data_IF_055017372801
#
_entry.id   IF_055017372801
#
_cell.length_a   1.000
_cell.length_b   1.000
_cell.length_c   1.000
_cell.angle_alpha   90.00
_cell.angle_beta   90.00
_cell.angle_gamma   90.00
#
_symmetry.space_group_name_H-M   'P 1'
#
loop_
_entity.id
_entity.type
_entity.pdbx_description
1 polymer ?
#
# COMPACT_ATOMS: atom_id res chain seq x y z
N UNK A 1 20.34 25.73 -14.97
CA UNK A 1 19.07 25.80 -13.70
C UNK A 1 19.98 25.17 -12.44
N UNK A 2 20.38 25.85 -11.52
CA UNK A 2 20.98 25.10 -10.69
C UNK A 2 20.38 24.13 -9.62
N UNK A 3 21.78 22.66 -9.51
CA UNK A 3 21.31 21.79 -8.76
C UNK A 3 20.20 21.63 -7.61
N UNK A 4 20.26 23.04 -6.81
CA UNK A 4 20.03 23.32 -5.76
C UNK A 4 18.04 23.59 -6.04
N UNK A 5 18.15 24.12 -6.98
CA UNK A 5 16.63 24.76 -7.53
C UNK A 5 16.03 23.40 -7.86
N UNK A 6 16.57 22.38 -8.58
CA UNK A 6 15.93 21.05 -9.36
C UNK A 6 15.63 20.20 -8.14
N UNK A 7 16.07 20.27 -6.62
CA UNK A 7 15.83 19.54 -5.57
C UNK A 7 15.04 19.87 -4.74
N UNK A 8 14.95 21.66 -4.49
CA UNK A 8 13.74 22.25 -4.12
C UNK A 8 12.36 22.00 -4.40
N UNK A 9 12.56 21.83 -6.24
CA UNK A 9 10.89 21.81 -6.89
C UNK A 9 10.40 20.60 -6.69
N UNK A 10 12.08 19.16 -6.40
CA UNK A 10 11.28 17.94 -6.01
C UNK A 10 10.77 17.67 -4.67
N UNK A 11 11.69 18.71 -3.79
CA UNK A 11 11.28 18.22 -2.38
C UNK A 11 9.69 19.16 -2.55
N UNK A 12 9.35 20.06 -2.90
CA UNK A 12 7.97 20.88 -3.11
C UNK A 12 6.89 19.91 -3.59
N UNK A 13 7.22 19.15 -4.96
CA UNK A 13 6.27 18.42 -5.41
C UNK A 13 5.96 17.13 -4.24
N UNK A 14 6.93 16.77 -4.01
CA UNK A 14 6.45 15.60 -3.22
C UNK A 14 6.36 16.19 -1.72
N UNK A 15 6.44 16.97 -1.14
CA UNK A 15 5.71 17.34 0.01
C UNK A 15 3.84 17.82 -0.67
N UNK A 16 4.17 18.02 -1.78
CA UNK A 16 2.54 18.56 -1.93
C UNK A 16 1.98 17.46 -2.21
N UNK A 17 2.15 16.61 -2.96
CA UNK A 17 1.28 15.20 -3.07
C UNK A 17 1.14 14.50 -2.12
N UNK A 18 2.13 14.51 -0.63
CA UNK A 18 1.76 14.00 0.30
C UNK A 18 0.58 14.76 1.38
N UNK A 19 0.91 15.93 1.53
CA UNK A 19 -0.26 16.70 2.26
C UNK A 19 -1.31 16.19 1.41
N UNK A 20 -1.24 16.87 0.03
CA UNK A 20 -2.63 17.16 -0.62
C UNK A 20 -3.53 15.26 -0.87
N UNK A 21 -2.26 14.11 -0.90
CA UNK A 21 -3.05 12.71 -0.47
C UNK A 21 -3.63 12.52 0.87
N UNK A 22 -2.70 13.00 1.97
CA UNK A 22 -2.98 13.05 2.93
C UNK A 22 -4.40 13.78 3.40
N UNK A 23 -4.75 15.25 3.05
CA UNK A 23 -5.78 16.11 3.05
C UNK A 23 -7.07 14.90 2.81
N UNK A 24 -6.62 14.53 1.27
CA UNK A 24 -8.12 13.77 0.80
C UNK A 24 -8.15 12.76 1.30
N UNK A 25 -7.56 11.65 1.66
CA UNK A 25 -7.68 10.52 2.67
C UNK A 25 -8.12 10.99 4.08
N UNK A 26 -8.14 11.97 4.85
CA UNK A 26 -8.63 12.37 6.01
C UNK A 26 -10.08 12.98 5.70
N UNK A 27 -9.96 14.01 4.95
CA UNK A 27 -11.35 14.40 4.67
C UNK A 27 -12.59 13.29 3.88
N UNK A 28 -11.68 12.30 3.34
CA UNK A 28 -12.98 10.84 3.24
C UNK A 28 -13.21 10.30 3.89
N UNK A 29 -12.28 10.03 5.31
CA UNK A 29 -12.47 9.38 6.30
C UNK A 29 -13.42 9.89 7.20
N UNK A 30 -13.88 11.35 6.97
CA UNK A 30 -14.34 12.42 7.72
C UNK A 30 -16.22 12.56 7.02
N UNK A 31 -16.29 12.01 5.58
CA UNK A 31 -17.83 12.15 4.57
C UNK A 31 -18.37 10.98 4.26
N UNK A 32 -17.66 9.44 4.81
CA UNK A 32 -18.40 8.33 4.15
C UNK A 32 -19.15 8.08 5.48
N UNK A 33 -20.59 8.11 4.85
CA UNK A 33 -21.90 7.82 6.35
C UNK A 33 -22.92 6.70 6.28
N UNK A 34 -22.56 5.40 4.59
CA UNK A 34 -23.34 5.03 4.87
C UNK A 34 -23.14 2.75 4.79
N UNK A 35 -23.02 1.92 5.23
CA UNK A 35 -23.26 1.12 5.04
C UNK A 35 -23.81 0.20 3.98
N UNK A 36 -23.09 -0.64 2.99
CA UNK A 36 -24.10 -1.05 2.09
C UNK A 36 -24.40 -2.76 3.02
N UNK A 37 -25.67 -2.80 2.70
CA UNK A 37 -26.13 -4.17 3.61
C UNK A 37 -25.64 -5.47 2.71
N UNK A 38 -24.95 -6.58 3.58
CA UNK A 38 -24.64 -7.61 2.89
C UNK A 38 -25.31 -9.01 3.60
N UNK A 39 -26.33 -9.42 2.76
CA UNK A 39 -26.83 -10.92 2.47
C UNK A 39 -26.76 -11.97 3.65
N UNK A 40 -24.91 -11.65 3.63
CA UNK A 40 -23.92 -12.97 5.18
C UNK A 40 -22.98 -12.23 5.12
N UNK A 41 -22.70 -11.45 6.51
CA UNK A 41 -21.60 -10.60 7.17
C UNK A 41 -20.32 -11.59 7.26
N UNK A 42 -20.30 -12.78 7.50
CA UNK A 42 -19.36 -13.70 7.78
C UNK A 42 -18.54 -14.19 5.93
N UNK A 43 -19.34 -14.59 4.94
CA UNK A 43 -18.58 -14.65 3.80
C UNK A 43 -17.95 -13.26 3.37
N UNK A 44 -18.58 -12.21 3.82
CA UNK A 44 -17.88 -10.80 3.41
C UNK A 44 -16.38 -10.86 3.99
N UNK A 45 -16.67 -11.08 5.35
CA UNK A 45 -15.08 -10.91 6.39
C UNK A 45 -14.13 -12.23 5.98
N UNK A 46 -14.73 -13.16 5.33
CA UNK A 46 -13.66 -14.06 5.14
C UNK A 46 -13.60 -14.11 3.77
N UNK A 47 -13.98 -13.11 3.01
CA UNK A 47 -13.59 -12.95 1.82
C UNK A 47 -12.56 -12.00 1.29
N UNK A 48 -12.94 -10.71 2.83
CA UNK A 48 -11.80 -9.78 2.97
C UNK A 48 -10.57 -10.53 3.46
N UNK A 49 -11.09 -11.01 4.48
CA UNK A 49 -9.47 -11.72 5.15
C UNK A 49 -8.26 -12.93 4.11
N UNK A 50 -9.00 -13.25 3.28
CA UNK A 50 -8.39 -13.98 1.94
C UNK A 50 -7.82 -13.19 0.64
N UNK A 51 -8.78 -12.29 0.52
CA UNK A 51 -8.07 -11.02 -0.09
C UNK A 51 -7.00 -10.22 0.04
N UNK A 52 -7.14 -9.81 1.40
CA UNK A 52 -6.03 -8.98 2.34
C UNK A 52 -4.87 -9.75 2.64
N UNK A 53 -4.79 -11.01 2.33
CA UNK A 53 -3.93 -12.24 2.62
C UNK A 53 -2.90 -12.17 1.57
N UNK A 54 -3.57 -12.48 0.05
CA UNK A 54 -3.25 -11.92 -1.55
C UNK A 54 -2.47 -11.31 -1.02
N UNK A 55 -2.71 -10.23 -1.20
CA UNK A 55 -2.07 -8.76 -1.48
C UNK A 55 -1.08 -8.74 -0.02
N UNK A 56 -1.31 -9.24 0.79
CA UNK A 56 0.19 -8.88 1.78
C UNK A 56 1.29 -9.84 1.03
N UNK A 57 0.92 -11.33 0.79
CA UNK A 57 1.89 -11.84 0.29
C UNK A 57 2.86 -11.97 -1.34
N UNK A 58 2.01 -11.02 -2.06
CA UNK A 58 2.17 -10.26 -3.63
C UNK A 58 3.09 -8.82 -2.88
N UNK A 59 3.23 -8.15 -2.20
CA UNK A 59 3.51 -6.79 -1.38
C UNK A 59 5.05 -7.35 -0.81
N UNK A 60 4.75 -8.96 -0.18
CA UNK A 60 6.08 -9.46 0.15
C UNK A 60 6.64 -10.11 -0.58
N UNK A 61 6.38 -10.24 -1.93
CA UNK A 61 7.33 -11.18 -2.97
C UNK A 61 7.37 -9.88 -3.68
N UNK A 62 6.81 -8.59 -3.83
CA UNK A 62 7.72 -7.25 -4.43
C UNK A 62 8.50 -6.86 -3.72
N UNK A 63 8.86 -6.75 -2.23
CA UNK A 63 9.78 -6.11 -1.47
C UNK A 63 10.85 -7.34 -1.21
N UNK A 64 10.62 -8.54 -1.44
CA UNK A 64 12.22 -9.77 -1.55
C UNK A 64 12.67 -9.01 -2.86
N UNK A 65 12.01 -9.46 -4.40
CA UNK A 65 12.29 -9.18 -5.28
C UNK A 65 13.10 -7.71 -5.62
N UNK A 66 12.79 -7.14 -4.59
CA UNK A 66 13.56 -5.83 -5.14
C UNK A 66 14.97 -5.90 -4.35
N UNK A 67 14.66 -5.96 -2.74
CA UNK A 67 15.85 -6.75 -2.08
C UNK A 67 16.88 -7.49 -2.42
N UNK A 68 16.16 -8.40 -3.44
CA UNK A 68 17.64 -9.13 -4.48
C UNK A 68 18.09 -8.49 -5.70
N UNK A 69 16.98 -7.78 -5.97
CA UNK A 69 18.01 -6.41 -7.07
C UNK A 69 18.51 -5.26 -6.37
N UNK A 70 18.38 -4.81 -5.49
CA UNK A 70 19.72 -3.73 -4.93
C UNK A 70 20.55 -4.76 -3.72
N UNK A 71 20.40 -5.94 -3.70
CA UNK A 71 21.37 -6.60 -3.28
C UNK A 71 22.05 -6.91 -1.51
N UNK A 72 20.49 -6.42 -1.08
CA UNK A 72 20.03 -6.96 0.18
C UNK A 72 19.88 -8.22 0.61
N UNK A 73 19.31 -8.88 0.05
CA UNK A 73 18.75 -10.08 -0.31
C UNK A 73 19.55 -11.14 -0.83
N UNK A 74 19.99 -12.17 -0.81
CA UNK A 74 20.86 -12.78 -1.81
C UNK A 74 19.73 -13.71 -2.71
N UNK A 75 19.76 -13.19 -4.17
CA UNK A 75 19.28 -13.77 -5.48
C UNK A 75 19.56 -15.37 -5.26
N UNK A 76 18.42 -16.58 -5.52
CA UNK A 76 18.90 -18.04 -5.98
C UNK A 76 19.85 -18.08 -7.44
N UNK A 77 20.67 -18.87 -7.40
CA UNK A 77 22.11 -19.13 -8.85
C UNK A 77 20.80 -19.40 -9.98
N UNK A 78 21.64 -18.98 -10.98
CA UNK A 78 20.78 -19.10 -12.31
C UNK A 78 19.11 -17.84 -12.57
N UNK A 79 18.86 -17.08 -11.44
CA UNK A 79 17.97 -16.41 -11.46
C UNK A 79 18.21 -14.85 -11.97
N UNK A 80 17.89 -14.33 -13.18
CA UNK A 80 18.31 -13.14 -14.21
C UNK A 80 17.55 -12.22 -13.63
N UNK A 81 18.72 -10.82 -13.46
CA UNK A 81 17.93 -9.49 -13.01
C UNK A 81 16.95 -9.03 -13.54
N UNK A 82 16.46 -9.50 -15.04
CA UNK A 82 14.90 -9.12 -15.82
C UNK A 82 14.34 -9.69 -15.31
N UNK A 83 14.44 -11.44 -15.18
CA UNK A 83 13.35 -12.04 -14.30
C UNK A 83 12.60 -11.30 -12.99
N UNK A 84 13.36 -11.19 -12.56
CA UNK A 84 13.06 -10.43 -11.05
C UNK A 84 12.46 -8.98 -11.26
N UNK A 85 12.88 -8.07 -11.82
CA UNK A 85 12.30 -7.16 -12.51
C UNK A 85 11.00 -7.41 -12.78
N UNK A 86 10.76 -8.29 -13.99
CA UNK A 86 9.40 -8.68 -14.47
C UNK A 86 8.54 -9.27 -13.46
N UNK A 87 8.73 -9.72 -12.35
CA UNK A 87 8.37 -10.31 -11.11
C UNK A 87 7.93 -9.72 -10.00
N UNK A 88 8.71 -8.19 -9.70
CA UNK A 88 8.22 -7.02 -9.15
C UNK A 88 7.23 -6.18 -10.00
N UNK A 89 7.41 -5.75 -11.46
CA UNK A 89 6.37 -5.29 -11.53
C UNK A 89 4.78 -6.03 -11.80
N UNK A 90 5.01 -7.29 -11.75
CA UNK A 90 3.76 -7.97 -12.09
C UNK A 90 3.20 -8.30 -10.94
N UNK A 91 3.70 -8.52 -9.97
CA UNK A 91 3.64 -8.63 -8.34
C UNK A 91 2.56 -7.49 -7.62
N UNK A 92 3.52 -6.14 -7.80
CA UNK A 92 3.37 -4.80 -7.16
C UNK A 92 1.66 -4.99 -8.30
N UNK A 93 1.59 -4.49 -9.44
CA UNK A 93 0.45 -4.19 -10.05
C UNK A 93 -0.69 -5.20 -9.52
N UNK A 94 -0.43 -6.53 -9.20
CA UNK A 94 -1.76 -7.15 -8.37
C UNK A 94 -1.88 -7.03 -7.32
N UNK A 95 -1.07 -6.96 -6.70
CA UNK A 95 -1.07 -6.29 -5.20
C UNK A 95 -1.74 -4.98 -4.90
N UNK A 96 -1.33 -3.55 -5.86
CA UNK A 96 -2.12 -2.60 -5.50
C UNK A 96 -3.95 -3.01 -6.03
N UNK A 97 -3.96 -3.41 -7.14
CA UNK A 97 -5.27 -3.54 -7.80
C UNK A 97 -6.04 -4.51 -7.07
N UNK A 98 -5.84 -6.03 -6.53
CA UNK A 98 -6.06 -6.15 -5.35
C UNK A 98 -6.25 -5.63 -4.13
N UNK A 99 -5.22 -4.56 -3.37
CA UNK A 99 -5.34 -3.64 -2.65
C UNK A 99 -6.45 -2.80 -2.41
N UNK A 100 -7.02 -2.09 -3.97
CA UNK A 100 -7.71 -1.06 -4.00
C UNK A 100 -9.27 -1.91 -3.98
N UNK A 101 -9.37 -2.90 -4.59
CA UNK A 101 -10.72 -3.31 -4.65
C UNK A 101 -10.87 -3.69 -3.07
N UNK A 102 -9.94 -4.22 -2.14
CA UNK A 102 -10.48 -4.57 -0.56
C UNK A 102 -10.28 -3.14 -0.09
N UNK A 103 -9.60 -2.29 -0.21
CA UNK A 103 -10.28 -0.89 -0.14
C UNK A 103 -11.15 -0.37 -0.12
N UNK A 104 -12.18 -0.50 -1.35
CA UNK A 104 -13.19 -0.15 -1.61
C UNK A 104 -14.47 -1.09 -0.70
N UNK A 105 -14.33 -2.49 -0.84
CA UNK A 105 -14.98 -3.26 -0.06
C UNK A 105 -15.17 -2.99 1.14
N UNK A 106 -14.06 -2.63 2.02
CA UNK A 106 -13.88 -2.20 3.13
C UNK A 106 -14.53 -0.96 3.53
N UNK A 107 -14.36 0.12 2.71
CA UNK A 107 -14.84 1.39 2.69
C UNK A 107 -17.08 1.55 2.75
N UNK A 108 -17.04 0.47 1.65
CA UNK A 108 -18.44 0.43 1.11
C UNK A 108 -19.26 0.07 2.37
N UNK A 109 -18.53 -0.88 3.31
CA UNK A 109 -18.94 -1.80 4.10
C UNK A 109 -19.56 -0.76 5.47
N UNK A 110 -18.06 -0.31 5.70
CA UNK A 110 -17.39 -0.07 7.29
C UNK A 110 -17.53 1.60 6.97
N UNK A 111 -17.19 2.09 5.63
CA UNK A 111 -16.33 3.43 6.32
C UNK A 111 -15.01 3.46 7.02
N UNK A 112 -14.38 4.53 7.11
CA UNK A 112 -13.22 4.52 7.83
C UNK A 112 -13.53 4.82 9.48
N UNK A 113 -12.98 3.71 10.50
CA UNK A 113 -13.48 3.86 11.77
C UNK A 113 -12.37 4.17 12.55
N UNK A 114 -12.90 5.02 13.87
CA UNK A 114 -11.84 5.34 14.93
C UNK A 114 -12.04 4.73 15.92
N UNK A 115 -13.16 4.09 16.45
CA UNK A 115 -13.87 4.04 17.40
C UNK A 115 -12.94 2.59 18.31
N UNK A 116 -12.08 1.96 17.74
CA UNK A 116 -10.69 1.38 18.21
C UNK A 116 -9.47 1.72 17.81
N UNK A 117 -8.35 1.63 18.60
CA UNK A 117 -7.29 1.98 18.46
C UNK A 117 -7.03 0.86 17.02
N UNK A 118 -7.19 -0.41 16.88
CA UNK A 118 -7.24 -1.00 16.12
C UNK A 118 -8.03 -0.53 14.52
N UNK A 119 -8.80 0.11 14.59
CA UNK A 119 -9.62 0.22 12.81
C UNK A 119 -8.90 1.70 13.29
N UNK A 120 -8.99 2.64 14.04
CA UNK A 120 -7.88 3.85 14.07
C UNK A 120 -6.58 3.12 12.91
N UNK A 121 -5.51 3.11 13.50
CA UNK A 121 -4.70 2.00 12.99
C UNK A 121 -5.07 1.41 11.16
N UNK A 122 -5.77 0.68 11.20
CA UNK A 122 -6.37 0.35 9.95
C UNK A 122 -6.69 1.22 8.96
N UNK A 123 -7.61 2.13 9.37
CA UNK A 123 -7.73 3.24 8.46
C UNK A 123 -6.67 4.16 8.22
N UNK A 124 -5.48 4.38 8.34
CA UNK A 124 -4.09 5.62 8.41
C UNK A 124 -3.42 4.36 7.87
N UNK A 125 -3.68 3.03 7.71
CA UNK A 125 -2.87 2.29 7.50
C UNK A 125 -3.11 2.26 5.12
N UNK A 126 -4.69 1.95 5.48
CA UNK A 126 -5.21 1.98 4.14
C UNK A 126 -4.97 3.14 3.37
N UNK A 127 -5.22 4.46 3.64
CA UNK A 127 -4.94 5.80 3.62
C UNK A 127 -3.14 5.90 2.72
N UNK A 128 -2.45 5.37 3.89
CA UNK A 128 -0.95 5.58 3.95
C UNK A 128 -0.39 4.84 2.44
N UNK A 129 -0.98 3.94 2.37
CA UNK A 129 -0.86 3.15 0.91
C UNK A 129 -0.83 3.75 0.27
N UNK A 130 -1.77 3.78 -0.29
CA UNK A 130 -2.43 4.91 -1.89
C UNK A 130 -1.70 5.74 -2.05
N UNK A 131 -1.18 7.12 -0.75
CA UNK A 131 -0.45 8.15 -0.78
C UNK A 131 0.74 7.65 -0.95
N UNK A 132 1.54 6.53 -0.39
CA UNK A 132 3.00 6.33 -0.83
C UNK A 132 2.68 5.55 -2.40
N UNK A 133 2.17 4.69 -2.77
CA UNK A 133 1.95 4.36 -4.17
C UNK A 133 1.74 5.41 -4.77
N UNK A 134 1.39 6.53 -5.05
CA UNK A 134 1.23 7.71 -5.74
C UNK A 134 2.56 8.46 -5.68
N UNK A 135 3.18 8.70 -4.42
CA UNK A 135 4.40 9.35 -4.46
C UNK A 135 5.35 8.51 -5.41
N UNK A 136 5.39 6.88 -5.09
CA UNK A 136 6.25 6.05 -6.06
C UNK A 136 5.95 6.36 -7.57
N UNK A 137 4.78 6.62 -7.77
CA UNK A 137 4.60 6.77 -9.38
C UNK A 137 4.99 8.11 -9.64
N UNK A 138 4.71 9.31 -8.71
CA UNK A 138 5.56 10.51 -9.25
C UNK A 138 6.63 10.25 -9.55
N UNK A 139 7.18 10.04 -8.48
CA UNK A 139 8.98 10.19 -9.19
C UNK A 139 9.50 9.28 -9.95
N UNK A 140 8.47 8.01 -9.94
CA UNK A 140 9.20 7.03 -11.46
C UNK A 140 8.71 8.27 -12.86
N UNK A 141 7.81 8.49 -12.82
CA UNK A 141 7.97 9.33 -14.13
C UNK A 141 7.40 10.63 -14.43
N UNK A 142 8.23 11.58 -13.53
CA UNK A 142 7.89 13.28 -13.19
C UNK A 142 9.32 13.61 -12.31
N UNK A 143 9.99 12.81 -11.34
CA UNK A 143 11.18 13.19 -10.89
C UNK A 143 12.38 12.09 -10.52
N UNK A 144 12.75 12.15 -11.64
CA UNK A 144 13.76 10.27 -11.89
C UNK A 144 14.83 10.70 -10.96
N UNK A 145 15.69 12.23 -10.44
CA UNK A 145 16.57 12.73 -9.76
C UNK A 145 16.26 11.84 -8.42
N UNK A 146 14.77 11.54 -7.74
CA UNK A 146 14.51 11.69 -6.42
C UNK A 146 14.30 9.61 -6.39
N UNK A 147 15.03 8.87 -7.71
CA UNK A 147 15.05 7.57 -7.43
C UNK A 147 15.51 6.52 -6.65
N UNK A 148 16.28 6.92 -5.89
CA UNK A 148 17.01 6.82 -4.75
C UNK A 148 16.25 6.75 -3.58
N UNK A 149 15.01 6.90 -3.57
CA UNK A 149 13.91 7.17 -2.67
C UNK A 149 13.40 5.86 -2.44
N UNK A 150 13.16 5.22 -3.98
CA UNK A 150 12.25 3.78 -4.16
C UNK A 150 12.35 2.84 -3.36
N UNK A 151 13.71 2.60 -2.71
CA UNK A 151 13.79 1.21 -1.91
C UNK A 151 12.86 1.44 -1.01
N UNK A 152 13.34 2.73 0.03
CA UNK A 152 12.73 3.19 1.14
C UNK A 152 10.70 3.19 0.96
N UNK A 153 10.29 3.77 -0.12
CA UNK A 153 8.72 4.13 -0.40
C UNK A 153 7.96 2.56 -0.57
N UNK A 154 9.10 1.92 -1.60
CA UNK A 154 8.57 0.34 -1.28
C UNK A 154 8.25 -0.42 -0.31
N UNK A 155 9.57 -0.15 0.12
CA UNK A 155 9.54 -1.06 1.99
C UNK A 155 8.48 -0.35 2.80
N UNK A 156 7.93 0.54 3.10
CA UNK A 156 6.77 1.74 3.33
C UNK A 156 5.67 0.94 3.00
N UNK A 157 5.15 0.70 1.58
CA UNK A 157 4.35 0.12 0.74
C UNK A 157 4.17 -1.07 1.16
N UNK A 158 4.96 -2.14 1.77
CA UNK A 158 4.96 -3.40 2.36
C UNK A 158 4.53 -3.27 3.44
N UNK A 159 4.92 -2.83 4.59
CA UNK A 159 5.03 -2.29 5.69
C UNK A 159 3.40 -2.12 6.55
N UNK A 160 2.76 -0.91 5.37
CA UNK A 160 1.68 -0.71 5.35
C UNK A 160 0.74 -1.68 4.62
N UNK A 161 1.00 -2.76 3.64
CA UNK A 161 -0.03 -3.67 3.52
C UNK A 161 0.03 -4.99 4.73
N UNK A 162 1.52 -5.46 4.75
CA UNK A 162 1.53 -5.98 6.34
C UNK A 162 0.76 -5.67 7.31
N UNK A 163 0.76 -4.28 7.95
CA UNK A 163 -0.03 -3.76 8.82
C UNK A 163 -1.40 -3.93 8.59
N UNK A 164 -1.90 -3.62 7.33
CA UNK A 164 -3.41 -3.89 7.74
C UNK A 164 -3.63 -4.89 7.50
N UNK A 165 -3.14 -6.00 7.24
CA UNK A 165 -3.19 -7.60 7.21
C UNK A 165 -3.14 -8.11 8.46
N UNK A 166 -2.01 -6.91 9.39
CA UNK A 166 -2.07 -7.64 10.81
C UNK A 166 -3.32 -6.80 11.44
N UNK A 167 -3.84 -5.58 10.79
CA UNK A 167 -4.91 -5.20 11.76
C UNK A 167 -6.85 -5.95 11.37
N UNK A 168 -6.93 -6.97 10.00
CA UNK A 168 -7.78 -7.17 9.31
C UNK A 168 -7.72 -8.69 9.75
N UNK A 169 -6.92 -9.31 8.70
CA UNK A 169 -7.01 -10.29 8.79
C UNK A 169 -6.73 -11.58 9.93
N UNK A 170 -5.39 -11.26 10.74
CA UNK A 170 -4.20 -11.90 11.56
C UNK A 170 -5.47 -11.95 12.39
N UNK A 171 -6.51 -11.06 13.32
CA UNK A 171 -7.81 -11.03 13.69
C UNK A 171 -9.10 -12.21 14.19
N UNK A 172 -8.94 -12.04 12.60
CA UNK A 172 -9.74 -13.34 12.03
C UNK A 172 -9.28 -14.71 11.72
N UNK A 173 -8.82 -14.79 11.42
CA UNK A 173 -7.67 -16.26 11.44
C UNK A 173 -7.79 -16.66 13.18
N UNK A 174 -7.56 -16.24 14.07
CA UNK A 174 -7.46 -15.85 15.52
C UNK A 174 -8.87 -16.01 16.42
N UNK A 175 -9.82 -16.09 15.27
CA UNK A 175 -11.31 -16.04 15.97
C UNK A 175 -11.43 -15.06 16.62
N UNK A 176 -11.10 -14.01 16.78
CA UNK A 176 -11.21 -13.04 17.26
C UNK A 176 -11.98 -11.48 16.94
N UNK A 177 -12.72 -11.78 15.54
CA UNK A 177 -13.62 -10.83 14.65
C UNK A 177 -14.06 -11.99 13.90
#
# INVERSE_FOLDING_TARGET
MSEEAAVRRTQALLLGVLVAGFAVVAAWVFKVKTPVPYADAQQVIFGKAVASTIVALFAGLNWITMGMVYEKIPAPKGVRRRTLSSVHRWSGRIAVLAGFVVAAMCVATQGPQTSTTRLMVHSLLGGAVFVAVAVKLVIVKRVPAADGLLPLLGSLVFLFFAGLWWTSALPFFQGKI
#
